data_IF_783712555954
#
_entry.id   IF_783712555954
#
_cell.length_a   1.000
_cell.length_b   1.000
_cell.length_c   1.000
_cell.angle_alpha   90.00
_cell.angle_beta   90.00
_cell.angle_gamma   90.00
#
_symmetry.space_group_name_H-M   'P 1'
#
loop_
_entity.id
_entity.type
_entity.pdbx_description
1 polymer ?
#
# COMPACT_ATOMS: atom_id res chain seq x y z
N UNK A 1 36.79 10.61 -1.21
CA UNK A 1 37.26 10.09 0.67
C UNK A 1 35.52 8.93 0.48
N UNK A 2 36.10 7.43 0.52
CA UNK A 2 35.37 6.55 0.66
C UNK A 2 34.89 6.32 1.69
N UNK A 3 34.14 5.56 1.72
CA UNK A 3 33.19 4.59 3.31
C UNK A 3 33.07 3.00 2.53
N UNK A 4 34.04 2.71 2.95
CA UNK A 4 33.80 1.34 2.39
C UNK A 4 33.11 0.44 3.62
N UNK A 5 32.21 -0.31 3.88
CA UNK A 5 31.22 -0.73 4.61
C UNK A 5 31.95 -2.71 4.35
N UNK A 6 32.51 -3.15 5.59
CA UNK A 6 32.53 -4.59 5.73
C UNK A 6 32.01 -5.33 6.34
N UNK A 7 31.19 -6.18 5.40
CA UNK A 7 30.45 -7.30 6.11
C UNK A 7 31.19 -8.50 6.88
N UNK A 8 30.94 -9.27 7.85
CA UNK A 8 31.52 -10.34 8.08
C UNK A 8 31.62 -11.80 7.44
N UNK A 9 32.59 -12.19 7.57
CA UNK A 9 33.20 -13.40 7.06
C UNK A 9 32.71 -14.50 6.97
N UNK A 10 31.78 -15.04 7.14
CA UNK A 10 31.19 -16.64 7.79
C UNK A 10 31.53 -17.74 6.53
N UNK A 11 32.38 -18.50 6.80
CA UNK A 11 32.75 -19.63 6.17
C UNK A 11 32.18 -21.12 6.35
N UNK A 12 31.78 -21.83 4.82
CA UNK A 12 31.24 -22.96 4.55
C UNK A 12 30.71 -23.67 5.04
N UNK A 13 29.69 -25.17 4.27
CA UNK A 13 29.68 -25.40 3.18
C UNK A 13 29.10 -25.24 2.36
N UNK A 14 28.83 -25.71 0.78
CA UNK A 14 27.69 -26.08 0.02
C UNK A 14 27.56 -27.48 -0.25
N UNK A 15 26.29 -27.95 -0.02
CA UNK A 15 26.08 -29.18 -0.77
C UNK A 15 24.71 -28.54 -1.31
N UNK A 16 24.10 -29.29 -2.67
CA UNK A 16 23.70 -29.36 -3.45
C UNK A 16 22.03 -29.88 -3.56
N UNK A 17 20.84 -29.33 -4.56
CA UNK A 17 19.65 -29.14 -4.74
C UNK A 17 18.97 -30.59 -5.38
N UNK A 18 18.35 -30.87 -5.11
CA UNK A 18 17.74 -32.69 -5.48
C UNK A 18 16.23 -31.78 -6.47
N UNK A 19 15.82 -33.09 -7.17
CA UNK A 19 15.23 -32.56 -8.32
C UNK A 19 13.42 -31.84 -8.16
N UNK A 20 13.22 -31.69 -6.83
CA UNK A 20 11.62 -31.93 -6.94
C UNK A 20 11.35 -30.77 -6.13
N UNK A 21 12.35 -29.49 -6.06
CA UNK A 21 11.52 -28.04 -6.41
C UNK A 21 11.03 -27.76 -5.27
N UNK A 22 10.75 -28.52 -4.00
CA UNK A 22 10.68 -28.11 -2.58
C UNK A 22 12.31 -27.32 -2.19
N UNK A 23 12.17 -25.93 -1.52
CA UNK A 23 13.06 -25.63 -0.79
C UNK A 23 13.14 -25.99 0.36
N UNK A 24 14.20 -26.78 0.37
CA UNK A 24 14.45 -27.64 1.52
C UNK A 24 15.30 -26.23 2.22
N UNK A 25 15.36 -26.45 3.53
CA UNK A 25 15.61 -24.98 4.43
C UNK A 25 16.76 -24.43 4.56
N UNK A 26 16.84 -23.34 3.43
CA UNK A 26 17.78 -22.54 3.48
C UNK A 26 17.93 -21.73 4.61
N UNK A 27 19.09 -21.85 5.41
CA UNK A 27 19.03 -20.82 6.27
C UNK A 27 19.58 -19.51 6.19
N UNK A 28 18.08 -18.60 5.44
CA UNK A 28 18.23 -17.19 4.65
C UNK A 28 17.55 -16.08 6.23
N UNK A 29 18.59 -15.35 6.14
CA UNK A 29 18.09 -13.93 7.20
C UNK A 29 17.47 -13.29 6.50
N UNK A 30 16.21 -13.24 6.69
CA UNK A 30 15.49 -12.35 6.39
C UNK A 30 15.05 -10.96 6.89
N UNK A 31 15.40 -9.66 5.87
CA UNK A 31 15.00 -8.28 6.69
C UNK A 31 13.84 -7.55 6.10
N UNK A 32 12.68 -7.27 6.67
CA UNK A 32 12.03 -5.81 6.18
C UNK A 32 11.72 -4.96 6.75
N UNK A 33 11.93 -4.15 6.00
CA UNK A 33 12.32 -2.46 6.12
C UNK A 33 10.54 -1.71 5.94
N UNK A 34 10.23 -1.30 6.87
CA UNK A 34 9.08 -0.36 6.91
C UNK A 34 8.53 0.91 7.60
N UNK A 35 8.38 1.60 6.72
CA UNK A 35 8.36 3.09 6.60
C UNK A 35 7.79 3.91 8.77
N UNK A 36 6.38 3.24 8.38
CA UNK A 36 5.80 3.02 9.52
C UNK A 36 6.68 3.20 10.60
N UNK A 37 6.39 3.77 11.80
CA UNK A 37 7.23 3.54 13.22
C UNK A 37 6.71 2.70 13.90
N UNK A 38 5.53 2.16 14.15
CA UNK A 38 4.42 1.38 14.05
C UNK A 38 3.61 0.35 13.28
N UNK A 39 2.99 -0.86 13.53
CA UNK A 39 2.04 -1.18 13.16
C UNK A 39 0.55 -0.68 13.44
N UNK A 40 0.02 0.28 12.29
CA UNK A 40 -1.06 1.05 12.91
C UNK A 40 -2.32 -0.01 13.43
N UNK A 41 -2.96 0.37 14.29
CA UNK A 41 -4.08 -0.63 14.50
C UNK A 41 -5.48 -0.45 14.15
N UNK A 42 -5.65 0.79 13.68
CA UNK A 42 -6.94 1.20 12.72
C UNK A 42 -6.80 0.33 11.42
N UNK A 43 -7.83 0.30 10.72
CA UNK A 43 -8.29 -0.64 9.55
C UNK A 43 -9.50 -0.52 8.90
N UNK A 44 -9.65 -1.10 8.20
CA UNK A 44 -11.12 -1.12 7.15
C UNK A 44 -11.25 -2.69 7.13
N UNK A 45 -12.30 -2.90 7.27
CA UNK A 45 -12.87 -3.99 6.55
C UNK A 45 -12.09 -4.73 4.74
N UNK A 46 -11.41 -5.70 5.11
CA UNK A 46 -11.30 -6.75 3.57
C UNK A 46 -11.57 -7.91 3.35
N UNK A 47 -11.57 -8.54 1.99
CA UNK A 47 -12.02 -9.74 1.70
C UNK A 47 -10.87 -10.42 1.45
N UNK A 48 -10.52 -11.50 2.12
CA UNK A 48 -9.64 -12.27 1.48
C UNK A 48 -10.49 -13.59 0.87
N UNK A 49 -10.28 -13.19 -0.70
CA UNK A 49 -10.84 -14.17 -1.42
C UNK A 49 -10.09 -15.90 -1.91
N UNK A 50 -10.90 -16.69 -2.44
CA UNK A 50 -10.09 -17.62 -2.19
C UNK A 50 -8.48 -18.39 -2.39
N UNK A 51 -8.16 -17.52 -3.63
CA UNK A 51 -6.57 -17.57 -4.17
C UNK A 51 -6.12 -17.28 -2.85
N UNK A 52 -6.22 -16.64 -2.37
CA UNK A 52 -5.37 -15.66 -0.96
C UNK A 52 -5.78 -16.22 0.28
N UNK A 53 -7.09 -16.86 0.67
CA UNK A 53 -6.94 -17.38 1.99
C UNK A 53 -6.41 -18.97 1.57
N UNK A 54 -6.33 -19.81 0.63
CA UNK A 54 -5.45 -21.14 0.18
C UNK A 54 -4.30 -20.57 0.46
N UNK A 55 -3.43 -19.44 0.27
CA UNK A 55 -1.61 -19.45 0.54
C UNK A 55 -2.06 -18.71 2.24
N UNK A 56 -2.62 -18.01 2.64
CA UNK A 56 -2.67 -18.16 3.82
C UNK A 56 -2.54 -19.23 4.83
N UNK A 57 -3.58 -20.02 4.65
CA UNK A 57 -3.55 -21.59 5.26
C UNK A 57 -2.38 -22.35 4.87
N UNK A 58 -1.73 -21.98 3.38
CA UNK A 58 -0.09 -22.92 3.61
C UNK A 58 0.62 -22.49 4.12
N UNK A 59 0.79 -20.98 4.76
CA UNK A 59 2.07 -20.57 5.30
C UNK A 59 1.15 -20.63 7.14
N UNK A 60 0.19 -21.12 6.97
CA UNK A 60 -0.24 -21.01 8.89
C UNK A 60 -0.55 -19.97 9.71
N UNK A 61 -1.15 -19.19 8.48
CA UNK A 61 -1.52 -17.41 8.77
C UNK A 61 -2.94 -17.65 9.26
N UNK A 62 -3.87 -18.39 8.40
CA UNK A 62 -4.99 -18.20 7.81
C UNK A 62 -5.76 -18.97 9.79
N UNK A 63 -5.09 -20.25 10.41
CA UNK A 63 -5.81 -20.41 11.56
C UNK A 63 -5.72 -19.73 12.86
N UNK A 64 -4.41 -18.16 12.64
CA UNK A 64 -4.67 -17.51 13.48
C UNK A 64 -5.24 -16.39 13.24
N UNK A 65 -6.43 -16.61 12.27
CA UNK A 65 -7.83 -15.12 11.91
C UNK A 65 -8.31 -16.08 12.08
N UNK A 66 -8.63 -17.10 11.97
CA UNK A 66 -9.79 -18.07 11.77
C UNK A 66 -10.85 -17.50 13.33
N UNK A 67 -10.37 -17.01 14.61
CA UNK A 67 -11.00 -16.31 15.26
C UNK A 67 -11.98 -15.27 15.17
N UNK A 68 -10.91 -14.50 14.02
CA UNK A 68 -11.35 -13.03 13.45
C UNK A 68 -11.99 -12.70 12.14
N UNK A 69 -11.73 -13.77 11.42
CA UNK A 69 -12.65 -13.87 9.98
C UNK A 69 -14.12 -14.51 10.13
N UNK A 70 -14.51 -13.65 9.04
CA UNK A 70 -16.12 -13.95 8.98
C UNK A 70 -16.57 -14.33 7.54
N UNK A 71 -16.74 -15.86 7.58
CA UNK A 71 -17.49 -16.30 6.38
C UNK A 71 -18.62 -15.94 5.89
N UNK A 72 -18.99 -15.49 4.87
CA UNK A 72 -20.59 -14.81 4.52
C UNK A 72 -21.08 -15.96 4.13
N UNK A 73 -22.23 -16.18 4.85
CA UNK A 73 -23.32 -17.19 4.29
C UNK A 73 -23.94 -16.84 3.35
N UNK A 74 -24.18 -15.49 2.66
CA UNK A 74 -24.73 -15.16 1.96
C UNK A 74 -24.42 -13.91 1.43
N UNK A 75 -24.15 -13.69 -0.15
CA UNK A 75 -23.98 -12.51 -0.56
C UNK A 75 -25.51 -11.69 -1.47
N UNK A 76 -25.42 -10.42 -1.46
CA UNK A 76 -27.00 -9.64 -1.84
C UNK A 76 -26.38 -8.49 -2.22
N UNK A 77 -26.86 -8.00 -3.48
CA UNK A 77 -26.95 -6.97 -4.10
C UNK A 77 -27.93 -6.26 -4.40
N UNK A 78 -27.81 -5.39 -3.60
CA UNK A 78 -28.93 -4.00 -3.46
C UNK A 78 -28.77 -3.20 -4.62
N UNK A 79 -30.18 -2.70 -4.86
CA UNK A 79 -30.18 -1.22 -5.80
C UNK A 79 -29.99 -0.10 -4.60
N UNK A 80 -29.59 1.12 -5.05
CA UNK A 80 -29.52 2.36 -3.95
C UNK A 80 -31.26 2.59 -3.10
N UNK A 81 -31.62 2.03 -4.21
CA UNK A 81 -33.73 2.35 -3.63
C UNK A 81 -33.62 0.63 -2.72
N UNK A 82 -32.44 0.41 -2.30
CA UNK A 82 -33.22 -0.64 -1.16
C UNK A 82 -33.53 -2.17 -1.66
N UNK A 83 -33.83 -2.04 -2.90
CA UNK A 83 -34.43 -3.07 -3.34
C UNK A 83 -33.33 -4.39 -3.89
N UNK A 84 -32.99 -5.76 -3.47
CA UNK A 84 -32.85 -6.72 -3.61
C UNK A 84 -32.64 -6.82 -5.34
N UNK A 85 -31.43 -6.75 -5.83
CA UNK A 85 -30.90 -7.00 -7.45
C UNK A 85 -30.56 -8.45 -7.39
N UNK A 86 -30.28 -9.08 -6.58
CA UNK A 86 -28.96 -10.51 -6.41
C UNK A 86 -28.86 -11.02 -5.23
N UNK A 87 -28.80 -12.29 -5.16
CA UNK A 87 -28.63 -12.84 -4.15
C UNK A 87 -28.46 -14.30 -4.09
N UNK A 88 -27.22 -14.82 -3.46
CA UNK A 88 -26.77 -15.99 -3.31
C UNK A 88 -26.67 -16.63 -2.13
N UNK A 89 -27.52 -17.72 -1.82
CA UNK A 89 -27.78 -18.58 -0.73
C UNK A 89 -26.74 -19.78 -0.43
N UNK A 90 -25.99 -19.93 0.62
CA UNK A 90 -25.08 -20.52 1.49
C UNK A 90 -23.54 -20.57 0.55
N UNK A 91 -23.14 -19.30 0.27
CA UNK A 91 -22.22 -18.78 -0.12
C UNK A 91 -20.81 -18.93 0.38
N UNK A 92 -20.90 -18.92 2.00
CA UNK A 92 -19.47 -19.34 2.63
C UNK A 92 -19.06 -21.21 1.58
N UNK A 93 -20.46 -22.32 1.70
CA UNK A 93 -20.50 -23.31 0.85
C UNK A 93 -19.64 -23.51 -0.35
N UNK A 94 -20.57 -22.51 -0.88
CA UNK A 94 -20.15 -22.56 -2.32
C UNK A 94 -18.53 -22.40 -2.99
N UNK A 95 -18.23 -21.16 -1.73
CA UNK A 95 -16.86 -20.76 -2.36
C UNK A 95 -15.99 -22.07 -1.62
N UNK A 96 -15.68 -22.70 -0.64
CA UNK A 96 -15.27 -24.00 -0.34
C UNK A 96 -15.52 -25.28 -1.31
N UNK A 97 -16.72 -24.97 -1.66
CA UNK A 97 -17.03 -26.64 -2.81
C UNK A 97 -16.39 -26.14 -3.93
N UNK A 98 -16.43 -25.20 -4.67
CA UNK A 98 -15.80 -24.78 -5.85
C UNK A 98 -14.57 -24.41 -6.09
N UNK A 99 -13.66 -23.68 -4.64
CA UNK A 99 -12.58 -23.09 -5.03
C UNK A 99 -11.27 -23.90 -3.91
N UNK A 100 -12.01 -24.97 -2.84
CA UNK A 100 -11.56 -25.27 -1.97
C UNK A 100 -10.86 -24.78 -0.84
N UNK A 101 -10.88 -23.16 -0.77
CA UNK A 101 -10.44 -22.33 0.25
C UNK A 101 -12.13 -21.68 0.54
N UNK A 102 -12.08 -21.05 1.79
CA UNK A 102 -13.32 -20.04 2.49
C UNK A 102 -12.71 -18.76 1.72
N UNK A 103 -13.92 -17.90 1.55
CA UNK A 103 -13.52 -16.64 0.94
C UNK A 103 -13.94 -15.78 2.45
N UNK A 104 -13.70 -15.20 2.94
CA UNK A 104 -13.90 -14.24 4.45
C UNK A 104 -13.28 -12.89 4.55
N UNK A 105 -13.91 -11.99 5.36
CA UNK A 105 -14.47 -10.46 5.53
C UNK A 105 -13.40 -10.48 6.86
N UNK A 106 -12.25 -10.02 7.06
CA UNK A 106 -11.48 -9.89 8.39
C UNK A 106 -11.12 -8.20 8.33
N UNK A 107 -10.69 -7.69 9.43
CA UNK A 107 -9.94 -6.40 9.52
C UNK A 107 -8.64 -6.54 9.05
N UNK A 108 -8.22 -5.30 8.40
CA UNK A 108 -7.42 -5.41 7.60
C UNK A 108 -6.07 -5.26 8.83
N UNK A 109 -6.36 -4.58 9.97
CA UNK A 109 -5.22 -4.82 11.20
C UNK A 109 -4.96 -6.43 11.47
N UNK A 110 -6.03 -6.94 11.84
CA UNK A 110 -5.81 -8.51 12.11
C UNK A 110 -4.90 -9.66 11.26
N UNK A 111 -5.25 -9.56 9.63
CA UNK A 111 -4.37 -9.69 8.56
C UNK A 111 -3.07 -9.48 9.07
N UNK A 112 -2.74 -8.03 9.02
CA UNK A 112 -1.56 -7.47 9.07
C UNK A 112 -0.60 -7.83 10.39
N UNK A 113 -1.28 -8.04 11.18
CA UNK A 113 -0.73 -8.65 12.54
C UNK A 113 -0.04 -9.73 12.54
N UNK A 114 -1.39 -11.20 12.18
CA UNK A 114 -1.12 -12.59 12.06
C UNK A 114 0.02 -12.86 10.85
N UNK A 115 0.32 -11.59 9.83
CA UNK A 115 1.49 -12.21 9.08
C UNK A 115 2.52 -11.59 9.55
N UNK A 116 2.82 -10.27 10.39
CA UNK A 116 4.05 -10.25 11.09
C UNK A 116 4.61 -10.89 12.14
N UNK A 117 3.23 -11.48 13.16
CA UNK A 117 3.22 -12.65 14.05
C UNK A 117 3.96 -13.51 13.45
N UNK A 118 3.33 -14.53 12.31
CA UNK A 118 4.34 -15.49 11.54
C UNK A 118 5.29 -15.41 10.78
N UNK A 119 5.89 -13.84 10.35
CA UNK A 119 6.86 -13.44 9.53
C UNK A 119 7.95 -13.70 11.05
N UNK A 120 7.62 -13.21 12.12
CA UNK A 120 8.62 -13.55 13.53
C UNK A 120 8.76 -14.39 14.16
N UNK A 121 8.06 -15.64 13.88
CA UNK A 121 7.39 -16.87 14.02
C UNK A 121 8.86 -17.65 13.13
N UNK A 122 9.05 -17.29 12.25
CA UNK A 122 10.08 -17.30 11.11
C UNK A 122 11.84 -17.25 11.22
N UNK A 123 11.57 -16.12 12.03
CA UNK A 123 12.95 -15.74 12.34
C UNK A 123 13.39 -14.13 11.28
N UNK A 124 12.08 -13.80 10.59
CA UNK A 124 12.24 -12.19 9.97
C UNK A 124 12.40 -11.08 11.18
N UNK A 125 13.46 -10.55 10.49
CA UNK A 125 13.75 -9.34 11.26
C UNK A 125 12.90 -7.77 10.52
N UNK A 126 12.20 -7.25 11.42
CA UNK A 126 11.07 -6.59 11.17
C UNK A 126 12.20 -4.98 11.58
N UNK A 127 12.31 -4.28 10.95
CA UNK A 127 12.45 -2.62 11.24
C UNK A 127 11.41 -1.74 10.80
N UNK A 128 10.98 -0.87 12.04
CA UNK A 128 10.05 -0.07 11.37
C UNK A 128 10.62 1.28 11.72
N UNK A 129 9.86 2.42 11.01
CA UNK A 129 10.22 3.66 11.08
C UNK A 129 11.47 3.78 10.38
N UNK A 130 11.77 2.96 9.38
CA UNK A 130 12.77 3.01 8.39
C UNK A 130 12.02 3.78 6.89
N UNK A 131 11.60 4.94 7.08
CA UNK A 131 10.95 5.58 5.59
C UNK A 131 11.58 6.30 5.11
N UNK A 132 11.53 5.70 3.71
CA UNK A 132 11.90 6.66 2.66
C UNK A 132 10.67 7.50 2.36
N UNK A 133 11.45 8.78 1.91
CA UNK A 133 11.11 10.25 2.62
C UNK A 133 9.79 11.05 2.17
N UNK A 134 8.65 11.78 2.75
CA UNK A 134 7.90 13.31 2.60
C UNK A 134 7.58 13.99 3.55
N UNK A 135 6.65 14.85 3.41
CA UNK A 135 6.55 16.09 3.83
C UNK A 135 5.63 16.36 6.09
N UNK A 136 5.53 16.88 6.47
CA UNK A 136 4.88 17.44 7.87
C UNK A 136 3.70 18.26 8.09
N UNK A 137 3.14 18.09 8.92
CA UNK A 137 2.08 18.83 9.76
C UNK A 137 2.45 20.42 10.60
N UNK A 138 3.27 20.25 11.42
CA UNK A 138 3.86 21.39 12.22
C UNK A 138 3.64 22.69 11.13
N UNK A 139 4.05 22.34 9.82
CA UNK A 139 4.37 23.58 9.12
C UNK A 139 2.95 24.28 7.95
N UNK A 140 2.02 23.91 8.29
CA UNK A 140 0.23 24.22 8.47
C UNK A 140 -0.30 25.29 9.58
N UNK A 141 -0.62 26.17 9.27
CA UNK A 141 -0.50 27.50 10.09
C UNK A 141 -1.92 27.68 10.05
N UNK A 142 -2.84 27.33 9.35
CA UNK A 142 -4.59 27.59 8.90
C UNK A 142 -5.36 26.88 9.78
N UNK A 143 -6.05 27.07 11.05
CA UNK A 143 -7.12 26.38 11.45
C UNK A 143 -7.92 25.89 10.89
N UNK A 144 -8.53 26.36 9.87
CA UNK A 144 -9.40 25.43 9.17
C UNK A 144 -8.91 24.71 8.02
N UNK A 145 -7.64 24.49 7.70
CA UNK A 145 -6.46 23.34 6.64
C UNK A 145 -6.74 22.19 7.69
N UNK A 146 -6.18 22.80 9.32
CA UNK A 146 -5.66 21.87 10.24
C UNK A 146 -6.69 21.31 10.40
N UNK A 147 -8.16 21.42 10.65
CA UNK A 147 -9.59 20.75 10.69
C UNK A 147 -9.40 20.04 9.98
N UNK A 148 -9.53 20.29 8.57
CA UNK A 148 -9.28 19.05 7.47
C UNK A 148 -8.49 18.31 7.48
N UNK A 149 -7.81 18.38 8.24
CA UNK A 149 -6.27 17.40 7.80
C UNK A 149 -6.79 16.36 9.34
N UNK A 150 -7.09 17.05 10.29
CA UNK A 150 -6.83 16.66 11.58
C UNK A 150 -8.64 15.28 11.63
N UNK A 151 -9.54 16.10 10.78
CA UNK A 151 -10.88 15.24 10.65
C UNK A 151 -11.15 14.28 9.09
N UNK A 152 -10.49 13.27 9.50
CA UNK A 152 -10.61 12.52 7.85
C UNK A 152 -10.89 12.42 6.93
N UNK A 153 -11.14 13.37 5.60
CA UNK A 153 -12.18 13.23 4.62
C UNK A 153 -11.08 12.79 3.02
N UNK A 154 -11.44 12.26 2.42
CA UNK A 154 -10.75 12.47 0.59
C UNK A 154 -11.78 13.63 -0.10
N UNK A 155 -10.89 14.27 -0.52
CA UNK A 155 -11.36 15.48 -1.61
C UNK A 155 -11.19 15.34 -2.67
N UNK A 156 -11.71 15.55 -3.43
CA UNK A 156 -12.01 15.57 -5.16
C UNK A 156 -12.84 16.64 -5.81
N UNK A 157 -11.57 17.72 -6.28
CA UNK A 157 -11.82 18.43 -7.31
C UNK A 157 -10.88 18.25 -8.79
N UNK A 158 -12.77 18.51 -9.51
CA UNK A 158 -12.38 17.90 -10.83
C UNK A 158 -12.55 19.12 -11.39
N UNK A 159 -11.98 19.52 -12.32
CA UNK A 159 -11.79 20.71 -13.34
C UNK A 159 -11.58 20.40 -14.75
N UNK A 160 -11.77 21.26 -15.62
CA UNK A 160 -11.02 21.27 -17.38
C UNK A 160 -9.81 20.80 -17.51
N UNK A 161 -9.65 19.62 -17.63
CA UNK A 161 -8.41 19.50 -18.20
C UNK A 161 -7.45 19.01 -16.60
N UNK A 162 -7.81 18.63 -15.78
CA UNK A 162 -7.19 18.96 -14.11
C UNK A 162 -7.75 18.46 -13.17
N UNK A 163 -7.30 17.36 -12.77
CA UNK A 163 -8.26 16.93 -11.11
C UNK A 163 -6.92 17.01 -9.78
N UNK A 164 -7.54 16.95 -8.75
CA UNK A 164 -6.90 17.14 -7.49
C UNK A 164 -7.37 16.01 -6.54
N UNK A 165 -6.46 15.19 -5.89
CA UNK A 165 -6.87 14.50 -4.53
C UNK A 165 -6.33 14.57 -3.43
N UNK A 166 -6.97 14.90 -2.50
CA UNK A 166 -6.03 15.48 -1.40
C UNK A 166 -7.02 14.33 -0.09
N UNK A 167 -6.18 14.05 0.76
CA UNK A 167 -6.53 13.42 1.69
C UNK A 167 -5.49 13.41 3.24
N UNK A 168 -6.47 13.03 4.42
CA UNK A 168 -5.39 12.76 5.58
C UNK A 168 -4.97 11.42 5.51
N UNK A 169 -3.12 11.60 5.98
CA UNK A 169 -2.61 10.52 6.33
C UNK A 169 -1.95 10.41 7.38
N UNK A 170 -1.24 9.43 8.61
CA UNK A 170 -0.47 9.69 9.25
C UNK A 170 -1.77 9.57 10.49
N UNK A 171 -3.17 9.42 10.38
CA UNK A 171 -3.94 9.78 11.56
C UNK A 171 -3.96 11.00 11.59
N UNK A 172 -3.81 11.85 11.01
CA UNK A 172 -4.57 13.54 10.52
C UNK A 172 -3.45 13.98 10.85
N UNK A 173 -2.72 13.76 10.67
CA UNK A 173 -1.14 14.53 11.09
C UNK A 173 -0.27 14.73 10.01
N UNK A 174 -0.52 14.25 8.75
CA UNK A 174 -0.23 14.59 7.45
C UNK A 174 -1.12 14.72 6.33
N UNK A 175 -0.88 15.89 5.76
CA UNK A 175 -2.26 15.99 4.33
C UNK A 175 -1.43 15.72 3.16
N UNK A 176 -1.90 14.58 2.36
CA UNK A 176 -1.54 14.13 0.95
C UNK A 176 -2.60 15.34 -0.16
N UNK A 177 -1.20 15.83 -1.01
CA UNK A 177 -2.18 16.67 -1.79
C UNK A 177 -1.52 15.89 -3.76
N UNK A 178 -2.47 15.35 -4.49
CA UNK A 178 -1.57 14.91 -5.66
C UNK A 178 -2.50 15.59 -6.63
N UNK A 179 -1.92 16.09 -7.44
CA UNK A 179 -2.27 17.13 -7.84
C UNK A 179 -2.24 16.73 -9.88
N UNK A 180 -3.13 16.53 -10.30
CA UNK A 180 -2.96 15.39 -11.69
C UNK A 180 -3.48 16.73 -12.97
N UNK A 181 -2.73 17.05 -13.79
CA UNK A 181 -2.60 17.96 -15.05
C UNK A 181 -1.94 17.28 -16.53
N UNK A 182 -2.53 17.99 -17.60
CA UNK A 182 -1.56 17.62 -18.62
C UNK A 182 -0.49 17.45 -18.70
N UNK A 183 0.17 16.54 -19.58
CA UNK A 183 1.86 16.34 -19.25
C UNK A 183 2.66 17.43 -20.22
N UNK A 184 3.49 18.57 -19.73
CA UNK A 184 4.33 19.05 -20.33
C UNK A 184 5.55 19.04 -20.03
N UNK A 185 6.13 17.38 -19.62
CA UNK A 185 7.43 17.14 -19.32
C UNK A 185 8.04 16.60 -20.75
N UNK A 186 9.27 16.87 -20.97
CA UNK A 186 10.17 16.73 -21.89
C UNK A 186 9.75 14.41 -21.95
N UNK A 187 9.66 14.18 -23.13
CA UNK A 187 9.80 12.34 -23.03
C UNK A 187 10.40 11.78 -22.39
N UNK A 188 12.24 12.39 -22.50
CA UNK A 188 13.03 11.82 -21.64
C UNK A 188 13.08 12.01 -19.89
N UNK A 189 11.94 12.74 -19.42
CA UNK A 189 11.91 13.07 -18.10
C UNK A 189 11.01 12.82 -17.35
N UNK A 190 10.74 12.03 -16.77
CA UNK A 190 10.23 10.58 -16.23
C UNK A 190 9.79 11.94 -14.55
N UNK A 191 10.38 12.34 -14.05
CA UNK A 191 10.58 13.07 -12.66
C UNK A 191 11.26 14.66 -12.78
N UNK A 192 10.88 15.65 -12.45
CA UNK A 192 11.66 16.57 -11.98
C UNK A 192 11.52 17.65 -11.16
N UNK A 193 11.93 18.35 -10.09
CA UNK A 193 11.75 19.40 -9.22
C UNK A 193 10.43 20.40 -10.25
N UNK A 194 9.25 20.93 -9.85
CA UNK A 194 8.51 21.54 -10.29
C UNK A 194 8.69 22.70 -9.34
N UNK A 195 7.86 23.81 -10.42
CA UNK A 195 7.83 25.75 -9.76
C UNK A 195 6.51 25.72 -9.02
N UNK A 196 6.62 26.22 -7.90
CA UNK A 196 5.37 26.12 -6.98
C UNK A 196 4.36 27.34 -7.65
N UNK A 197 5.15 28.38 -8.37
CA UNK A 197 4.56 29.28 -8.49
C UNK A 197 3.55 28.87 -10.13
N UNK A 198 3.95 27.75 -10.86
CA UNK A 198 3.49 27.26 -11.98
C UNK A 198 2.78 26.44 -11.08
N UNK A 199 2.64 25.81 -10.50
CA UNK A 199 1.50 24.97 -9.42
C UNK A 199 0.29 25.57 -9.37
N UNK A 200 0.73 26.86 -8.43
CA UNK A 200 0.00 28.15 -8.21
C UNK A 200 -1.14 28.68 -8.70
N UNK A 201 -0.72 29.08 -10.64
CA UNK A 201 -0.55 29.61 -11.47
C UNK A 201 -2.29 28.03 -12.35
N UNK A 202 -1.57 27.16 -12.35
CA UNK A 202 -2.38 25.91 -13.09
C UNK A 202 -4.06 25.65 -12.19
N UNK A 203 -4.37 26.14 -10.76
CA UNK A 203 -5.30 26.17 -9.88
C UNK A 203 -5.43 27.43 -9.86
N UNK A 204 -5.07 28.25 -10.27
CA UNK A 204 -6.13 29.63 -9.93
C UNK A 204 -7.52 30.07 -10.28
N UNK A 205 -7.93 30.53 -9.19
CA UNK A 205 -9.69 30.96 -9.52
C UNK A 205 -10.26 29.35 -9.12
N UNK A 206 -9.24 28.12 -8.69
CA UNK A 206 -10.23 27.26 -8.32
C UNK A 206 -10.61 27.20 -6.78
N UNK A 207 -11.02 26.55 -6.14
CA UNK A 207 -12.14 26.61 -4.66
C UNK A 207 -10.45 27.18 -3.69
N UNK A 208 -11.30 27.94 -3.63
CA UNK A 208 -10.73 28.90 -1.56
C UNK A 208 -9.64 27.85 -1.13
N UNK A 209 -10.34 26.84 -0.76
CA UNK A 209 -9.99 25.88 0.19
C UNK A 209 -8.29 25.36 -0.39
N UNK A 210 -8.88 24.55 -1.38
CA UNK A 210 -7.44 24.15 -2.56
C UNK A 210 -6.18 25.16 -2.64
N UNK A 211 -7.08 26.47 -2.65
CA UNK A 211 -5.68 27.23 -3.13
C UNK A 211 -5.05 27.76 -2.12
N UNK A 212 -5.77 27.59 -1.10
CA UNK A 212 -4.91 28.08 0.81
C UNK A 212 -3.95 26.92 0.91
N UNK A 213 -4.63 25.49 0.80
CA UNK A 213 -3.80 24.23 0.53
C UNK A 213 -2.35 24.71 0.14
N UNK A 214 -3.07 24.33 -1.52
CA UNK A 214 -1.44 24.95 -2.19
C UNK A 214 -0.67 26.26 -2.07
N UNK A 215 -1.28 27.28 -0.59
CA UNK A 215 -0.20 28.18 -0.59
C UNK A 215 0.77 27.76 0.62
N UNK A 216 0.55 26.48 1.67
CA UNK A 216 1.38 26.04 1.96
C UNK A 216 2.63 25.23 1.50
N UNK A 217 2.73 24.92 0.09
CA UNK A 217 3.63 23.98 -0.26
C UNK A 217 4.83 24.99 -0.43
N UNK A 218 6.03 24.54 0.01
CA UNK A 218 6.93 24.79 -0.14
C UNK A 218 8.10 24.17 -1.29
N UNK A 219 7.86 22.97 -1.56
CA UNK A 219 8.47 22.19 -2.66
C UNK A 219 7.24 21.65 -3.74
N UNK A 220 7.36 21.29 -4.75
CA UNK A 220 6.73 20.86 -5.54
C UNK A 220 7.69 20.04 -6.48
N UNK A 221 7.16 18.47 -6.83
CA UNK A 221 7.72 17.64 -7.96
C UNK A 221 6.90 17.36 -8.76
N UNK A 222 7.03 17.51 -10.33
CA UNK A 222 6.33 17.22 -11.11
C UNK A 222 6.74 15.23 -11.56
N UNK A 223 5.94 14.40 -11.63
CA UNK A 223 6.13 13.48 -11.85
C UNK A 223 5.18 13.21 -13.56
N UNK A 224 5.42 12.46 -14.43
CA UNK A 224 4.97 11.95 -15.44
C UNK A 224 4.18 10.77 -15.08
N UNK A 225 3.22 10.87 -15.08
CA UNK A 225 2.45 9.28 -14.91
C UNK A 225 2.34 8.35 -16.38
N UNK A 226 3.09 7.87 -16.29
CA UNK A 226 3.88 6.70 -17.00
C UNK A 226 2.89 5.03 -17.00
N UNK A 227 2.23 4.79 -18.13
CA UNK A 227 2.12 3.47 -18.00
C UNK A 227 3.58 2.92 -18.88
N UNK A 228 3.63 1.93 -17.92
CA UNK A 228 5.15 0.70 -18.00
C UNK A 228 3.95 -0.41 -18.61
N UNK A 229 4.67 -0.91 -19.61
CA UNK A 229 4.54 -1.79 -20.45
C UNK A 229 5.14 -3.41 -19.76
N UNK A 230 4.23 -4.31 -19.59
CA UNK A 230 4.63 -5.58 -19.15
C UNK A 230 6.21 -5.61 -19.08
N UNK A 231 6.54 -6.21 -17.97
CA UNK A 231 8.33 -6.27 -18.22
C UNK A 231 8.30 -7.42 -18.42
N UNK A 232 9.54 -8.07 -19.29
CA UNK A 232 9.69 -9.10 -19.91
C UNK A 232 10.49 -9.88 -18.67
N UNK A 233 11.17 -9.67 -17.68
CA UNK A 233 10.93 -10.60 -16.44
C UNK A 233 11.20 -9.22 -15.86
N UNK A 234 11.26 -10.05 -14.13
CA UNK A 234 10.84 -9.15 -13.15
C UNK A 234 12.45 -9.26 -12.01
N UNK A 235 13.22 -10.22 -12.36
CA UNK A 235 14.35 -11.01 -11.60
C UNK A 235 15.42 -9.64 -12.36
N UNK A 236 16.20 -9.40 -11.08
CA UNK A 236 18.12 -8.52 -11.87
C UNK A 236 18.48 -9.89 -12.72
N UNK A 237 19.76 -8.61 -13.23
CA UNK A 237 20.30 -9.90 -14.35
C UNK A 237 21.08 -10.45 -13.46
N UNK A 238 21.36 -9.80 -12.27
CA UNK A 238 22.54 -11.23 -11.06
C UNK A 238 21.50 -11.84 -10.35
N UNK A 239 20.11 -11.83 -10.75
CA UNK A 239 19.62 -13.04 -10.16
C UNK A 239 19.20 -13.14 -8.47
N UNK A 240 19.54 -11.73 -8.21
CA UNK A 240 19.88 -11.48 -6.69
C UNK A 240 18.73 -10.57 -6.38
N UNK A 241 17.72 -9.90 -7.24
CA UNK A 241 16.92 -8.98 -6.59
C UNK A 241 15.74 -9.77 -7.60
N UNK A 242 13.98 -9.47 -7.25
CA UNK A 242 13.09 -9.49 -7.63
C UNK A 242 12.14 -8.51 -7.29
N UNK A 243 11.22 -8.05 -8.34
CA UNK A 243 10.25 -7.15 -7.92
C UNK A 243 8.76 -8.54 -8.00
N UNK A 244 7.84 -8.12 -6.60
CA UNK A 244 6.45 -8.48 -6.43
C UNK A 244 5.44 -8.07 -6.06
#
# INVERSE_FOLDING_TARGET
>A
MGQRFSLPSLTSPVQSAGPTGRIESLDIIIVVLESASELAEIGAGLQITPNSSRLLKGWGVYEKLQSQAVEPKSLLVHRYSGKILAKEDEFDKHMKEKYGSPFSDVHRVDLQQALVARARELGVVLRLGQRVESLDLDSIKDPDLREMVTNPSVHFWVGPGAHVVAYSLKGGTMYNIVLLVPDDLPESVARQPGSVEEMKKLFQGWDPVLTRFLECVDKVDKWKLMHREQMDSWISERGNLVMM
#
